data_IF_469652817523
#
_entry.id   IF_469652817523
#
_cell.length_a   1.000
_cell.length_b   1.000
_cell.length_c   1.000
_cell.angle_alpha   90.00
_cell.angle_beta   90.00
_cell.angle_gamma   90.00
#
_symmetry.space_group_name_H-M   'P 1'
#
loop_
_entity.id
_entity.type
_entity.pdbx_description
1 polymer ?
#
# COMPACT_ATOMS: atom_id res chain seq x y z
N UNK A 1 -12.37 6.48 -19.90
CA UNK A 1 -13.27 7.00 -19.19
C UNK A 1 -14.60 6.76 -18.86
N UNK A 2 -14.56 5.25 -18.30
CA UNK A 2 -15.20 4.70 -17.68
C UNK A 2 -15.36 4.21 -16.48
N UNK A 3 -14.31 3.89 -16.43
CA UNK A 3 -13.59 3.57 -14.87
C UNK A 3 -13.87 5.27 -14.06
N UNK A 4 -14.54 6.14 -14.26
CA UNK A 4 -14.70 7.28 -13.94
C UNK A 4 -16.13 7.46 -12.86
N UNK A 5 -16.95 6.19 -13.30
CA UNK A 5 -18.49 5.99 -12.77
C UNK A 5 -17.87 5.11 -10.91
N UNK A 6 -17.33 6.03 -10.17
CA UNK A 6 -17.45 5.18 -8.75
C UNK A 6 -18.55 4.82 -8.54
N UNK A 7 -18.66 3.18 -7.86
CA UNK A 7 -19.43 2.44 -6.84
C UNK A 7 -19.04 2.70 -5.40
N UNK A 8 -20.62 2.92 -4.32
CA UNK A 8 -20.47 3.60 -3.57
C UNK A 8 -20.76 2.88 -2.10
N UNK A 9 -20.00 1.49 -2.56
CA UNK A 9 -19.97 0.66 -1.23
C UNK A 9 -18.90 -0.57 -1.65
N UNK A 10 -18.36 -1.72 -0.78
CA UNK A 10 -17.39 -2.88 -0.83
C UNK A 10 -18.01 -3.94 -1.42
N UNK A 11 -19.55 -3.65 -2.00
CA UNK A 11 -19.83 -5.21 -2.82
C UNK A 11 -19.28 -4.78 -4.27
N UNK A 12 -19.39 -3.17 -4.38
CA UNK A 12 -19.09 -2.98 -5.70
C UNK A 12 -17.47 -2.98 -6.03
N UNK A 13 -16.17 -2.87 -5.17
CA UNK A 13 -14.87 -3.44 -5.39
C UNK A 13 -15.14 -4.74 -5.51
N UNK A 14 -16.23 -5.25 -5.25
CA UNK A 14 -16.08 -6.98 -5.42
C UNK A 14 -16.66 -7.01 -6.80
N UNK A 15 -17.74 -6.23 -7.46
CA UNK A 15 -17.73 -5.91 -8.91
C UNK A 15 -16.85 -5.58 -9.99
N UNK A 16 -15.88 -4.86 -9.59
CA UNK A 16 -14.84 -4.30 -10.46
C UNK A 16 -13.71 -5.53 -10.15
N UNK A 17 -13.59 -5.99 -9.03
CA UNK A 17 -12.92 -7.37 -9.57
C UNK A 17 -13.49 -8.73 -10.14
N UNK A 18 -15.00 -8.99 -10.21
CA UNK A 18 -15.89 -9.97 -10.92
C UNK A 18 -15.92 -9.14 -12.25
N UNK A 19 -15.39 -7.93 -12.94
CA UNK A 19 -15.38 -7.57 -14.49
C UNK A 19 -13.58 -7.92 -15.01
N UNK A 20 -13.23 -8.50 -14.81
CA UNK A 20 -11.65 -8.93 -15.57
C UNK A 20 -11.07 -8.09 -15.78
N UNK A 21 -10.90 -6.71 -15.32
CA UNK A 21 -10.13 -5.32 -15.90
C UNK A 21 -8.67 -5.44 -15.37
N UNK A 22 -8.70 -5.67 -14.32
CA UNK A 22 -7.50 -5.61 -13.25
C UNK A 22 -6.66 -7.19 -13.03
N UNK A 23 -5.18 -6.94 -13.23
CA UNK A 23 -4.64 -8.14 -13.19
C UNK A 23 -4.72 -8.93 -11.60
N UNK A 24 -4.96 -10.05 -11.64
CA UNK A 24 -5.25 -11.13 -10.06
C UNK A 24 -3.68 -11.31 -9.62
N UNK A 25 -2.66 -11.40 -10.22
CA UNK A 25 -1.74 -12.02 -9.68
C UNK A 25 -0.14 -11.44 -9.90
N UNK A 26 0.35 -10.43 -9.37
CA UNK A 26 1.45 -9.58 -9.44
C UNK A 26 2.61 -10.65 -10.28
N UNK A 27 3.40 -9.95 -11.17
CA UNK A 27 4.16 -10.90 -11.63
C UNK A 27 3.65 -11.89 -13.30
N UNK A 28 2.44 -11.73 -13.57
CA UNK A 28 1.85 -12.58 -14.17
C UNK A 28 0.46 -11.28 -14.92
N UNK A 29 0.49 -11.83 -16.30
CA UNK A 29 -0.56 -11.28 -16.66
C UNK A 29 -1.48 -12.21 -17.70
N UNK A 30 -3.30 -12.40 -17.70
CA UNK A 30 -3.42 -13.52 -18.38
C UNK A 30 -3.65 -12.60 -19.92
N UNK A 31 -4.06 -13.68 -20.69
CA UNK A 31 -4.08 -13.26 -22.13
C UNK A 31 -5.06 -11.69 -22.62
N UNK A 32 -6.48 -11.94 -21.25
CA UNK A 32 -7.70 -11.47 -21.49
C UNK A 32 -7.24 -9.87 -20.40
N UNK A 33 -6.28 -10.17 -19.42
CA UNK A 33 -6.01 -8.98 -18.62
C UNK A 33 -4.90 -7.75 -19.54
N UNK A 34 -3.83 -8.64 -20.45
CA UNK A 34 -3.77 -7.51 -20.89
C UNK A 34 -3.70 -7.08 -22.28
N UNK A 35 -4.70 -7.70 -23.14
CA UNK A 35 -5.36 -7.26 -24.29
C UNK A 35 -6.53 -6.10 -23.54
N UNK A 36 -7.38 -6.12 -22.53
CA UNK A 36 -8.16 -5.62 -21.74
C UNK A 36 -7.13 -4.19 -21.17
N UNK A 37 -6.37 -4.49 -20.96
CA UNK A 37 -5.80 -3.28 -19.94
C UNK A 37 -5.35 -2.31 -20.87
N UNK A 38 -4.01 -3.04 -22.14
CA UNK A 38 -3.50 -2.19 -23.41
C UNK A 38 -5.02 -1.43 -24.22
N UNK A 39 -6.01 -1.98 -24.35
CA UNK A 39 -7.24 -1.65 -25.15
C UNK A 39 -8.01 0.10 -24.02
N UNK A 40 -7.78 -0.49 -22.94
CA UNK A 40 -8.41 0.73 -21.75
C UNK A 40 -7.41 1.78 -22.01
N UNK A 41 -6.35 1.78 -22.65
CA UNK A 41 -4.94 2.58 -22.29
C UNK A 41 -4.48 3.41 -23.40
N UNK A 42 -5.41 2.47 -24.55
CA UNK A 42 -5.39 3.24 -26.18
C UNK A 42 -3.84 2.69 -26.58
N UNK A 43 -3.14 1.71 -26.09
CA UNK A 43 -1.91 1.65 -26.49
C UNK A 43 -1.80 -0.01 -27.34
N UNK A 44 -1.39 0.14 -28.35
CA UNK A 44 -1.31 -1.06 -29.60
C UNK A 44 0.32 -1.31 -29.72
N UNK A 45 0.77 -0.47 -28.86
CA UNK A 45 2.43 -0.91 -28.73
C UNK A 45 3.34 -0.06 -27.66
N UNK A 46 4.28 -0.68 -27.87
CA UNK A 46 5.42 -0.11 -26.41
C UNK A 46 5.90 1.45 -26.60
N UNK A 47 5.67 2.03 -27.47
CA UNK A 47 5.76 3.12 -27.63
C UNK A 47 4.81 3.63 -27.12
N UNK A 48 3.49 3.82 -27.18
CA UNK A 48 2.25 4.17 -26.99
C UNK A 48 2.05 3.71 -25.47
N UNK A 49 2.17 2.81 -25.40
CA UNK A 49 2.47 2.40 -23.65
C UNK A 49 3.45 3.25 -23.04
N UNK A 50 4.46 3.37 -23.37
CA UNK A 50 5.26 4.68 -22.68
C UNK A 50 4.82 5.81 -22.88
N UNK A 51 4.39 6.06 -23.75
CA UNK A 51 3.79 7.80 -23.63
C UNK A 51 2.65 7.90 -22.77
N UNK A 52 1.56 6.80 -22.34
CA UNK A 52 0.60 6.89 -21.47
C UNK A 52 1.36 6.52 -20.06
N UNK A 53 2.27 6.03 -19.85
CA UNK A 53 3.03 5.96 -18.45
C UNK A 53 2.65 6.74 -17.32
N UNK A 54 3.35 8.29 -17.88
CA UNK A 54 3.18 9.59 -17.05
C UNK A 54 1.59 10.07 -16.90
N UNK A 55 0.79 9.34 -17.35
CA UNK A 55 -0.65 9.38 -17.64
C UNK A 55 -1.39 8.55 -16.15
N UNK A 56 -0.58 7.39 -16.33
CA UNK A 56 -1.00 6.24 -15.58
C UNK A 56 -0.30 6.56 -14.33
N UNK A 57 0.86 7.21 -14.01
CA UNK A 57 1.36 7.62 -12.58
C UNK A 57 0.61 8.59 -12.13
N UNK A 58 0.34 9.50 -12.71
CA UNK A 58 -1.00 10.62 -12.02
C UNK A 58 -2.53 9.72 -11.69
N UNK A 59 -2.88 9.14 -12.34
CA UNK A 59 -4.31 8.36 -12.14
C UNK A 59 -3.58 8.01 -10.83
N UNK A 60 -2.77 6.81 -10.71
CA UNK A 60 -2.53 6.19 -9.40
C UNK A 60 -2.25 7.30 -7.89
N UNK A 61 -2.36 8.95 -8.36
CA UNK A 61 -2.21 10.01 -7.28
C UNK A 61 -3.67 10.39 -7.49
N UNK A 62 -4.66 9.99 -7.75
CA UNK A 62 -6.04 10.56 -8.14
C UNK A 62 -7.17 9.42 -7.33
N UNK A 63 -6.42 8.33 -7.47
CA UNK A 63 -7.29 7.65 -7.52
C UNK A 63 -7.97 7.03 -5.67
N UNK A 64 -7.94 7.54 -5.11
CA UNK A 64 -9.06 8.26 -3.38
C UNK A 64 -9.83 8.72 -3.55
N UNK A 65 -10.97 9.29 -4.57
CA UNK A 65 -11.74 9.27 -4.02
C UNK A 65 -13.21 8.58 -3.41
N UNK A 66 -12.83 8.07 -1.99
CA UNK A 66 -13.77 7.75 -1.08
C UNK A 66 -12.87 7.83 0.25
N UNK A 67 -13.24 8.72 1.66
CA UNK A 67 -12.82 9.07 3.08
C UNK A 67 -11.13 9.21 3.28
N UNK A 68 -11.20 10.11 3.86
CA UNK A 68 -11.71 11.25 4.59
C UNK A 68 -10.74 11.89 5.09
N UNK A 69 -11.35 13.22 5.38
CA UNK A 69 -10.62 14.25 6.19
C UNK A 69 -9.62 14.05 6.55
N UNK A 70 -8.37 15.24 6.12
CA UNK A 70 -7.46 16.08 6.72
C UNK A 70 -6.21 16.67 5.99
N UNK A 71 -6.43 17.64 5.33
CA UNK A 71 -5.38 19.08 5.22
C UNK A 71 -4.36 18.44 3.95
N UNK A 72 -4.01 19.84 2.99
CA UNK A 72 -3.38 19.89 1.94
C UNK A 72 -2.14 19.07 1.55
N UNK A 73 -2.26 17.99 1.52
CA UNK A 73 -1.37 16.94 0.76
C UNK A 73 -1.34 15.91 -0.20
N UNK A 74 -2.18 16.15 -1.31
CA UNK A 74 -2.24 15.26 -2.58
C UNK A 74 -1.17 14.03 -2.26
N UNK A 75 0.44 13.48 -1.36
CA UNK A 75 0.92 12.65 -1.65
C UNK A 75 0.48 11.19 -0.50
N UNK A 76 -0.26 11.42 0.16
CA UNK A 76 -0.93 10.21 1.38
C UNK A 76 -1.60 9.59 0.09
N UNK A 77 -2.57 9.96 -0.46
CA UNK A 77 -3.77 9.11 -1.31
C UNK A 77 -2.97 8.26 -2.25
N UNK A 78 -1.56 9.08 -3.05
CA UNK A 78 -1.02 8.10 -3.94
C UNK A 78 -0.59 6.72 -3.30
N UNK A 79 -0.27 7.08 -2.30
CA UNK A 79 0.36 5.47 -1.62
C UNK A 79 -0.16 4.43 -1.35
N UNK A 80 -1.68 4.85 -1.11
CA UNK A 80 -2.66 4.37 -0.47
C UNK A 80 -3.34 3.61 -1.80
N UNK A 81 -3.40 4.78 -3.04
CA UNK A 81 -4.10 3.64 -4.06
C UNK A 81 -3.35 2.82 -4.97
N UNK A 82 -1.73 3.38 -4.75
CA UNK A 82 -0.91 2.50 -5.22
C UNK A 82 -0.59 1.11 -4.53
N UNK A 83 -0.81 1.01 -3.25
CA UNK A 83 -0.73 0.19 -2.40
C UNK A 83 -1.79 -1.59 -2.11
N UNK A 84 -2.80 -0.27 -2.58
CA UNK A 84 -4.26 -1.18 -2.59
C UNK A 84 -3.93 -2.06 -3.84
N UNK A 85 -3.31 -1.53 -4.76
CA UNK A 85 -3.00 -1.98 -6.17
C UNK A 85 -2.21 -3.53 -5.78
N UNK A 86 -0.79 -2.82 -5.07
CA UNK A 86 -0.29 -3.96 -4.66
C UNK A 86 -0.38 -4.85 -3.39
N UNK A 87 -1.11 -4.39 -2.66
CA UNK A 87 -2.05 -5.79 -1.73
C UNK A 87 -2.97 -6.70 -2.22
N UNK A 88 -3.50 -5.79 -3.48
CA UNK A 88 -4.91 -6.65 -4.19
C UNK A 88 -3.69 -8.08 -5.26
N UNK A 89 -2.98 -7.58 -6.02
CA UNK A 89 -2.04 -8.59 -6.75
C UNK A 89 -0.93 -9.43 -5.88
N UNK A 90 -0.59 -9.09 -4.49
CA UNK A 90 -0.06 -10.28 -3.70
C UNK A 90 -1.01 -11.42 -3.94
N UNK A 91 -0.26 -12.47 -4.27
CA UNK A 91 -0.97 -14.10 -4.67
C UNK A 91 -2.06 -14.07 -3.67
N UNK A 92 -3.11 -14.04 -4.27
CA UNK A 92 -4.73 -14.65 -3.67
C UNK A 92 -4.28 -16.09 -3.14
N UNK A 93 -3.78 -16.32 -1.91
CA UNK A 93 -3.64 -17.68 -1.58
C UNK A 93 -5.67 -17.77 -1.56
N UNK A 94 -6.13 -18.48 -2.20
CA UNK A 94 -7.18 -18.24 -3.07
C UNK A 94 -7.68 -19.87 -2.40
N UNK A 95 -8.13 -19.46 -0.77
CA UNK A 95 -8.40 -20.95 -0.07
C UNK A 95 -8.48 -20.33 1.74
N UNK A 96 -7.41 -19.42 1.95
CA UNK A 96 -7.45 -19.18 3.06
C UNK A 96 -7.79 -17.59 3.42
N UNK A 97 -8.96 -16.88 3.89
CA UNK A 97 -9.09 -15.60 3.90
C UNK A 97 -8.41 -14.92 4.58
N UNK A 98 -7.14 -14.81 5.24
CA UNK A 98 -5.98 -13.89 5.90
C UNK A 98 -5.28 -13.37 5.15
N UNK A 99 -5.78 -11.86 4.59
CA UNK A 99 -4.69 -11.13 4.28
C UNK A 99 -3.39 -10.61 5.02
N UNK A 100 -2.98 -11.34 4.93
CA UNK A 100 -0.94 -11.22 5.66
C UNK A 100 0.00 -11.36 4.39
N UNK A 101 1.42 -10.89 5.06
CA UNK A 101 1.77 -10.46 3.99
C UNK A 101 3.52 -10.72 4.50
N UNK A 102 4.71 -11.96 4.48
CA UNK A 102 5.72 -12.18 5.15
C UNK A 102 5.94 -10.81 5.49
N UNK A 103 6.78 -11.53 6.58
CA UNK A 103 7.99 -9.66 7.02
C UNK A 103 8.88 -9.34 6.08
N UNK A 104 9.98 -10.20 5.29
CA UNK A 104 10.94 -10.30 4.00
C UNK A 104 9.92 -9.35 3.04
N UNK A 105 8.81 -9.70 2.69
CA UNK A 105 8.16 -9.25 1.37
C UNK A 105 7.49 -7.85 2.40
N UNK A 106 7.10 -7.68 3.51
CA UNK A 106 6.51 -6.20 3.63
C UNK A 106 7.63 -5.66 3.90
N UNK A 107 8.76 -5.69 4.35
CA UNK A 107 10.09 -4.82 4.51
C UNK A 107 10.23 -4.36 2.33
N UNK A 108 10.30 -4.96 1.57
CA UNK A 108 10.61 -4.68 0.43
C UNK A 108 9.52 -3.83 -0.05
N UNK A 109 8.34 -3.82 0.41
CA UNK A 109 7.13 -3.04 -0.23
C UNK A 109 7.25 -1.85 0.71
N UNK A 110 7.53 -1.90 1.88
CA UNK A 110 7.79 -0.74 2.70
C UNK A 110 9.04 0.16 2.07
N UNK A 111 10.07 -0.51 1.76
CA UNK A 111 11.32 0.24 1.07
C UNK A 111 10.21 1.15 -0.75
N UNK A 112 9.60 0.19 -1.31
CA UNK A 112 9.26 0.43 -2.32
C UNK A 112 8.26 1.74 -2.18
N UNK A 113 7.11 1.58 -1.49
CA UNK A 113 6.27 2.98 -1.52
C UNK A 113 6.37 3.88 -0.23
N UNK A 114 6.99 3.16 0.73
CA UNK A 114 7.25 4.73 1.80
C UNK A 114 8.83 4.87 1.87
N UNK A 115 9.78 3.77 1.49
CA UNK A 115 11.03 4.68 1.48
C UNK A 115 11.50 5.59 0.60
N UNK A 116 11.16 6.26 -0.02
CA UNK A 116 11.54 7.67 -0.96
C UNK A 116 11.29 8.94 -0.01
N UNK A 117 9.77 8.72 0.70
CA UNK A 117 9.63 9.98 1.61
C UNK A 117 9.71 9.88 2.90
N UNK A 118 10.11 8.67 3.24
CA UNK A 118 10.11 8.22 4.83
C UNK A 118 11.17 7.23 5.52
N UNK A 119 12.62 7.86 4.53
CA UNK A 119 13.46 6.98 4.73
C UNK A 119 14.19 6.26 5.90
N UNK A 120 14.23 7.58 6.57
CA UNK A 120 15.06 6.90 8.80
C UNK A 120 13.75 5.91 9.44
N UNK A 121 12.74 6.85 8.76
CA UNK A 121 11.31 5.77 9.81
C UNK A 121 11.38 4.30 8.98
N UNK A 122 11.41 4.37 7.57
CA UNK A 122 11.37 2.72 6.86
C UNK A 122 12.75 2.10 7.29
N UNK A 123 13.51 2.59 7.40
CA UNK A 123 14.84 2.07 7.68
C UNK A 123 15.12 1.36 9.08
N UNK A 124 14.80 2.01 10.00
CA UNK A 124 14.20 1.63 11.41
C UNK A 124 13.56 0.62 11.38
N UNK A 125 11.61 0.79 11.18
CA UNK A 125 10.99 -0.24 10.56
C UNK A 125 11.45 -0.96 10.42
N UNK A 126 12.11 -1.37 9.05
CA UNK A 126 12.48 -2.77 8.46
C UNK A 126 13.56 -3.42 9.87
N UNK A 127 14.23 -2.72 10.26
CA UNK A 127 15.24 -3.40 11.24
C UNK A 127 14.62 -3.83 12.20
N UNK A 128 13.65 -3.59 12.89
CA UNK A 128 12.68 -3.75 13.86
C UNK A 128 11.79 -5.28 13.30
N UNK A 129 11.35 -5.03 12.67
CA UNK A 129 10.69 -5.94 11.71
C UNK A 129 11.46 -7.19 11.76
N UNK A 130 12.96 -7.48 11.09
CA UNK A 130 14.22 -8.47 11.02
C UNK A 130 14.48 -9.08 12.48
N UNK A 131 14.09 -8.17 13.12
CA UNK A 131 14.78 -8.24 14.71
C UNK A 131 14.15 -9.23 15.58
N UNK A 132 12.64 -8.66 15.84
CA UNK A 132 11.49 -8.90 16.74
C UNK A 132 11.17 -10.65 15.40
N UNK A 133 10.76 -11.51 16.58
CA UNK A 133 10.91 -13.01 16.28
C UNK A 133 9.38 -13.20 16.39
N UNK A 134 8.04 -12.42 17.43
CA UNK A 134 6.97 -12.43 17.79
C UNK A 134 5.83 -12.75 16.24
N UNK A 135 6.02 -11.73 15.58
CA UNK A 135 5.48 -11.68 14.27
C UNK A 135 5.95 -12.44 13.11
N UNK A 136 5.40 -13.05 12.53
CA UNK A 136 6.01 -13.84 11.18
C UNK A 136 5.19 -13.37 9.63
N UNK A 137 3.90 -12.58 10.08
CA UNK A 137 3.34 -12.07 9.20
C UNK A 137 2.80 -10.98 9.38
N UNK A 138 2.56 -9.80 8.46
CA UNK A 138 1.61 -8.41 8.71
C UNK A 138 0.47 -8.85 8.04
N UNK A 139 -0.48 -7.97 9.01
CA UNK A 139 -1.35 -7.66 8.72
C UNK A 139 -1.71 -6.43 7.67
N UNK A 140 -3.26 -6.72 7.47
CA UNK A 140 -3.40 -4.77 6.85
C UNK A 140 -4.33 -3.88 7.79
N UNK A 141 -3.99 -4.06 9.13
CA UNK A 141 -4.07 -3.01 10.35
C UNK A 141 -2.79 -2.94 10.56
N UNK A 142 -2.06 -3.85 10.92
CA UNK A 142 -0.76 -3.40 11.25
C UNK A 142 -0.10 -2.48 9.88
N UNK A 143 0.02 -3.08 8.76
CA UNK A 143 -0.01 -2.21 7.61
C UNK A 143 -0.04 -0.88 7.54
N UNK A 144 -1.68 -0.17 7.83
CA UNK A 144 -1.85 0.69 8.01
C UNK A 144 -1.48 1.47 8.76
N UNK A 145 -1.51 0.76 10.82
CA UNK A 145 -0.54 1.45 11.47
C UNK A 145 0.42 2.26 10.60
N UNK A 146 1.55 1.38 10.37
CA UNK A 146 2.89 1.55 9.57
C UNK A 146 2.65 3.21 9.04
N UNK A 147 1.78 2.79 8.02
CA UNK A 147 1.48 4.24 7.31
C UNK A 147 1.01 5.55 8.19
N UNK A 148 -0.21 5.56 8.66
CA UNK A 148 -0.09 6.41 9.66
C UNK A 148 0.94 6.91 10.34
N UNK A 149 1.89 5.79 11.01
CA UNK A 149 2.79 5.90 11.80
C UNK A 149 3.86 7.00 10.70
N UNK A 150 3.99 6.60 9.68
CA UNK A 150 5.03 7.55 8.95
C UNK A 150 4.58 9.33 8.61
N UNK A 151 3.19 9.18 8.53
CA UNK A 151 2.70 10.22 8.31
C UNK A 151 2.12 11.40 9.80
N UNK A 152 1.83 10.32 10.99
CA UNK A 152 1.36 11.39 11.71
C UNK A 152 2.74 12.04 13.14
N UNK A 153 3.77 10.62 12.95
CA UNK A 153 4.48 10.76 14.23
C UNK A 153 6.03 11.60 13.68
N UNK A 154 6.33 12.33 14.87
CA UNK A 154 7.58 13.08 14.44
C UNK A 154 8.10 12.45 14.88
N UNK A 155 9.41 12.23 13.69
CA UNK A 155 10.72 10.97 13.43
C UNK A 155 11.78 11.84 13.14
N UNK A 156 12.82 11.55 14.29
CA UNK A 156 13.13 10.43 15.16
C UNK A 156 12.66 10.79 16.66
N UNK A 157 12.13 12.11 17.40
CA UNK A 157 11.99 12.13 18.49
C UNK A 157 10.48 12.03 18.89
N UNK A 158 9.68 10.92 17.96
CA UNK A 158 8.23 10.57 18.89
C UNK A 158 7.89 11.22 19.99
N UNK A 159 8.00 12.34 20.11
CA UNK A 159 7.29 13.27 21.24
C UNK A 159 5.80 13.11 21.35
N UNK A 160 5.15 12.66 19.71
CA UNK A 160 3.71 13.00 19.70
C UNK A 160 3.21 11.44 19.49
N UNK A 161 4.30 10.75 19.78
CA UNK A 161 3.40 9.36 20.22
C UNK A 161 3.02 9.04 21.53
N UNK A 162 1.67 8.73 21.36
CA UNK A 162 1.26 8.14 22.31
C UNK A 162 0.48 6.51 22.78
N UNK A 163 1.11 5.71 23.00
CA UNK A 163 0.61 4.14 23.43
C UNK A 163 -0.84 3.89 24.06
N UNK A 164 -1.58 5.09 24.37
CA UNK A 164 -2.97 4.74 24.89
C UNK A 164 -4.12 5.17 23.81
N UNK A 165 -3.29 5.58 22.50
CA UNK A 165 -4.45 5.29 20.92
C UNK A 165 -4.18 3.97 20.58
N UNK A 166 -5.13 4.20 19.44
CA UNK A 166 -5.29 2.80 19.28
C UNK A 166 -4.19 2.36 18.08
N UNK A 167 -2.99 2.18 18.16
CA UNK A 167 -2.00 1.77 17.67
C UNK A 167 -1.98 0.31 17.66
N UNK A 168 -1.61 -0.30 16.37
CA UNK A 168 -1.16 -2.15 16.64
C UNK A 168 -0.29 -1.78 17.61
N UNK A 169 -0.29 -3.17 18.46
CA UNK A 169 0.68 -3.47 19.24
C UNK A 169 2.13 -3.52 18.73
N UNK A 170 2.40 -3.79 17.22
CA UNK A 170 3.65 -3.73 16.80
C UNK A 170 4.20 -3.10 17.03
N UNK A 171 3.57 -1.44 16.43
CA UNK A 171 4.10 -0.59 16.31
C UNK A 171 4.48 0.09 17.93
N UNK A 172 3.88 -0.16 19.32
CA UNK A 172 4.22 0.30 20.64
C UNK A 172 5.22 -0.57 20.80
N UNK A 173 5.36 -1.68 20.49
CA UNK A 173 6.60 -2.74 20.77
C UNK A 173 7.47 -1.57 20.10
N UNK A 174 7.39 -1.13 18.81
CA UNK A 174 8.77 -0.86 17.85
C UNK A 174 8.96 0.82 18.60
N UNK A 175 8.32 1.27 18.90
CA UNK A 175 8.58 2.31 19.64
C UNK A 175 9.35 2.17 21.13
N UNK A 176 8.98 1.41 21.93
CA UNK A 176 9.62 1.12 23.16
C UNK A 176 11.04 0.57 22.60
N UNK A 177 11.28 -0.24 21.81
CA UNK A 177 13.07 -0.86 21.08
C UNK A 177 13.19 0.55 20.48
N UNK A 178 12.76 1.35 19.65
CA UNK A 178 13.81 2.61 19.07
C UNK A 178 13.86 3.33 20.60
N UNK A 179 13.16 3.72 21.59
CA UNK A 179 13.92 4.33 22.96
C UNK A 179 14.84 3.90 23.58
N UNK A 180 14.99 2.56 23.71
CA UNK A 180 15.74 1.56 24.94
C UNK A 180 17.09 1.93 23.82
N UNK A 181 17.56 1.63 21.78
CA UNK A 181 18.17 1.55 21.44
C UNK A 181 19.09 2.81 21.02
N UNK A 182 18.39 4.07 22.11
CA UNK A 182 18.72 5.37 21.96
C UNK A 182 19.65 5.68 23.17
N UNK A 183 19.91 4.68 24.22
CA UNK A 183 20.66 4.52 25.38
C UNK A 183 21.91 4.07 25.16
#
# INVERSE_FOLDING_TARGET
MLWAQTPRSTAAYDEIHTRGTCCDKQGYFTLDEWRTGLKALRADSISKLKKAFPELVQECNFADHFHMFINPGYKVIQFLGFLHICISLLPHRYEDKKKCIEIPVACELLNLVLGLQFRPQVDKLNNYLMYQNDYKVITMDQWMGFIRFCNEIYFPSLDNYDSDLAWPLILDNFVEWLRENKS
#
